data_IF_757553643362
#
_entry.id   IF_757553643362
#
_cell.length_a   1.000
_cell.length_b   1.000
_cell.length_c   1.000
_cell.angle_alpha   90.00
_cell.angle_beta   90.00
_cell.angle_gamma   90.00
#
_symmetry.space_group_name_H-M   'P 1'
#
loop_
_entity.id
_entity.type
_entity.pdbx_description
1 polymer ?
#
# COMPACT_ATOMS: atom_id res chain seq x y z
N UNK A 1 22.35 -95.61 -11.59
CA UNK A 1 21.06 -95.49 -12.44
C UNK A 1 20.77 -94.56 -12.18
N UNK A 2 21.32 -93.04 -12.78
CA UNK A 2 21.09 -92.18 -12.80
C UNK A 2 19.46 -92.15 -13.14
N UNK A 3 18.77 -91.30 -12.34
CA UNK A 3 17.34 -91.12 -12.07
C UNK A 3 16.91 -89.81 -13.16
N UNK A 4 16.48 -90.12 -15.28
CA UNK A 4 16.58 -88.61 -15.60
C UNK A 4 15.58 -87.85 -14.72
N UNK A 5 16.07 -86.57 -14.97
CA UNK A 5 14.82 -85.56 -14.52
C UNK A 5 13.47 -85.53 -15.73
N UNK A 6 12.61 -85.40 -14.81
CA UNK A 6 11.15 -84.81 -15.07
C UNK A 6 11.17 -84.23 -15.62
N UNK A 7 11.36 -83.99 -17.24
CA UNK A 7 11.76 -82.57 -18.14
C UNK A 7 9.81 -82.12 -17.78
N UNK A 8 9.06 -82.58 -17.74
CA UNK A 8 7.73 -81.71 -17.78
C UNK A 8 7.79 -81.18 -16.03
N UNK A 9 8.44 -82.00 -15.15
CA UNK A 9 8.15 -80.89 -13.92
C UNK A 9 8.70 -80.01 -13.78
N UNK A 10 9.93 -79.81 -14.65
CA UNK A 10 11.35 -79.02 -14.86
C UNK A 10 10.46 -78.08 -15.86
N UNK A 11 9.76 -77.96 -16.66
CA UNK A 11 8.90 -77.12 -17.56
C UNK A 11 7.70 -76.42 -16.78
N UNK A 12 7.25 -76.95 -16.00
CA UNK A 12 6.28 -76.43 -15.13
C UNK A 12 6.56 -75.57 -14.05
N UNK A 13 7.67 -76.04 -13.81
CA UNK A 13 8.52 -74.96 -12.32
C UNK A 13 8.97 -73.33 -13.43
N UNK A 14 9.57 -73.83 -14.77
CA UNK A 14 10.00 -72.60 -15.04
C UNK A 14 8.95 -71.69 -15.70
N UNK A 15 7.58 -72.30 -15.64
CA UNK A 15 6.52 -71.00 -16.32
C UNK A 15 6.22 -70.93 -15.34
N UNK A 16 6.10 -71.80 -14.24
CA UNK A 16 5.72 -71.15 -12.52
C UNK A 16 6.11 -69.86 -12.46
N UNK A 17 8.31 -69.87 -12.19
CA UNK A 17 8.81 -69.04 -12.29
C UNK A 17 8.77 -67.68 -12.93
N UNK A 18 8.73 -68.11 -14.22
CA UNK A 18 8.41 -66.69 -15.20
C UNK A 18 6.91 -66.13 -14.81
N UNK A 19 5.95 -66.29 -14.50
CA UNK A 19 5.03 -66.04 -13.54
C UNK A 19 5.01 -65.11 -12.76
N UNK A 20 5.89 -65.96 -11.71
CA UNK A 20 6.18 -65.02 -10.72
C UNK A 20 6.99 -63.59 -10.72
N UNK A 21 7.98 -64.08 -11.60
CA UNK A 21 9.02 -63.24 -12.10
C UNK A 21 7.94 -61.87 -12.99
N UNK A 22 7.20 -61.93 -13.64
CA UNK A 22 6.14 -61.12 -14.21
C UNK A 22 5.36 -60.56 -13.04
N UNK A 23 4.78 -61.11 -12.40
CA UNK A 23 3.86 -60.74 -11.11
C UNK A 23 4.28 -59.47 -10.09
N UNK A 24 5.46 -60.30 -10.00
CA UNK A 24 6.72 -59.27 -9.32
C UNK A 24 7.23 -58.09 -10.18
N UNK A 25 7.78 -57.75 -10.99
CA UNK A 25 7.64 -56.40 -12.00
C UNK A 25 6.38 -56.12 -12.47
N UNK A 26 5.19 -56.68 -12.46
CA UNK A 26 4.31 -55.96 -12.36
C UNK A 26 3.82 -54.96 -10.79
N UNK A 27 4.15 -55.81 -9.58
CA UNK A 27 3.84 -55.43 -8.59
C UNK A 27 4.52 -53.93 -8.54
N UNK A 28 5.76 -54.19 -8.84
CA UNK A 28 7.05 -53.05 -8.93
C UNK A 28 6.53 -51.94 -9.40
N UNK A 29 5.96 -51.89 -11.05
CA UNK A 29 5.08 -50.80 -11.83
C UNK A 29 4.29 -50.24 -11.24
N UNK A 30 3.26 -51.03 -10.67
CA UNK A 30 1.91 -50.14 -9.71
C UNK A 30 2.81 -49.78 -8.33
N UNK A 31 3.81 -50.63 -7.59
CA UNK A 31 4.40 -49.65 -6.53
C UNK A 31 4.93 -48.12 -6.90
N UNK A 32 5.42 -48.15 -8.14
CA UNK A 32 6.24 -47.08 -9.01
C UNK A 32 5.20 -45.74 -8.97
N UNK A 33 4.02 -46.14 -9.69
CA UNK A 33 2.82 -45.29 -10.13
C UNK A 33 2.47 -45.03 -9.12
N UNK A 34 1.86 -45.68 -7.92
CA UNK A 34 1.42 -45.37 -7.08
C UNK A 34 1.84 -44.38 -5.86
N UNK A 35 3.36 -44.44 -5.81
CA UNK A 35 4.66 -43.56 -5.41
C UNK A 35 4.67 -42.37 -5.81
N UNK A 36 4.48 -42.16 -7.31
CA UNK A 36 4.77 -41.55 -8.67
C UNK A 36 3.44 -40.43 -8.33
N UNK A 37 2.47 -41.30 -8.03
CA UNK A 37 0.97 -40.15 -8.08
C UNK A 37 0.65 -39.71 -6.75
N UNK A 38 1.55 -40.09 -5.51
CA UNK A 38 1.42 -39.45 -3.99
C UNK A 38 2.48 -38.56 -4.45
N UNK A 39 3.14 -38.52 -4.93
CA UNK A 39 4.56 -37.56 -4.80
C UNK A 39 3.52 -36.32 -5.44
N UNK A 40 3.03 -35.92 -6.70
CA UNK A 40 2.22 -35.38 -7.10
C UNK A 40 0.97 -34.74 -6.71
N UNK A 41 -0.08 -35.60 -5.80
CA UNK A 41 -0.59 -35.54 -4.89
C UNK A 41 0.00 -34.20 -3.52
N UNK A 42 1.11 -34.61 -3.24
CA UNK A 42 1.97 -34.06 -2.23
C UNK A 42 2.40 -32.71 -2.48
N UNK A 43 3.11 -32.77 -4.12
CA UNK A 43 3.19 -31.69 -4.23
C UNK A 43 1.93 -30.43 -4.70
N UNK A 44 0.80 -30.85 -4.84
CA UNK A 44 -0.20 -29.91 -5.62
C UNK A 44 -1.11 -29.12 -4.21
N UNK A 45 -0.35 -30.10 -3.22
CA UNK A 45 -1.30 -29.81 -2.23
C UNK A 45 -0.23 -29.01 -1.44
N UNK A 46 1.31 -28.93 -1.19
CA UNK A 46 2.13 -27.60 -1.17
C UNK A 46 2.13 -26.42 -2.19
N UNK A 47 1.46 -26.26 -3.39
CA UNK A 47 1.24 -25.50 -4.29
C UNK A 47 -0.12 -24.60 -3.69
N UNK A 48 -0.91 -25.44 -3.46
CA UNK A 48 -2.54 -24.92 -2.81
C UNK A 48 -2.07 -24.39 -1.49
N UNK A 49 -1.12 -24.93 -0.42
CA UNK A 49 -0.90 -24.36 0.71
C UNK A 49 -0.22 -23.14 0.37
N UNK A 50 0.39 -22.82 -0.06
CA UNK A 50 1.38 -21.69 -0.87
C UNK A 50 0.52 -20.87 -1.16
N UNK A 51 -0.20 -21.00 -2.34
CA UNK A 51 -1.49 -19.90 -2.12
C UNK A 51 -2.38 -19.61 -1.60
N UNK A 52 -2.76 -20.42 -0.94
CA UNK A 52 -3.56 -19.73 0.41
C UNK A 52 -2.74 -18.43 1.34
N UNK A 53 -1.32 -18.90 1.42
CA UNK A 53 -0.77 -18.27 2.24
C UNK A 53 -0.18 -16.77 1.96
N UNK A 54 -0.06 -16.74 0.63
CA UNK A 54 0.31 -15.38 -0.16
C UNK A 54 -1.27 -14.65 -0.76
N UNK A 55 -2.48 -15.51 -0.83
CA UNK A 55 -3.57 -14.66 -0.87
C UNK A 55 -3.98 -14.07 0.62
N UNK A 56 -3.47 -15.08 1.86
CA UNK A 56 -3.53 -14.35 3.19
C UNK A 56 -3.09 -13.12 3.25
N UNK A 57 -1.57 -13.24 2.94
CA UNK A 57 -0.68 -11.80 3.31
C UNK A 57 -1.09 -10.67 2.39
N UNK A 58 -1.70 -10.74 0.81
CA UNK A 58 -2.08 -9.73 0.09
C UNK A 58 -3.45 -9.28 1.02
N UNK A 59 -4.42 -10.29 1.44
CA UNK A 59 -5.38 -9.62 1.87
C UNK A 59 -5.17 -8.74 3.12
N UNK A 60 -4.34 -9.52 3.98
CA UNK A 60 -3.81 -8.09 5.11
C UNK A 60 -2.97 -7.22 4.61
N UNK A 61 -2.05 -7.00 3.50
CA UNK A 61 -1.43 -5.67 3.23
C UNK A 61 -2.43 -4.73 2.77
N UNK A 62 -3.45 -5.44 1.98
CA UNK A 62 -4.54 -4.71 1.53
C UNK A 62 -5.26 -4.03 2.27
N UNK A 63 -5.72 -4.63 3.65
CA UNK A 63 -6.70 -4.16 4.65
C UNK A 63 -5.36 -3.08 5.59
N UNK A 64 -4.23 -3.30 5.69
CA UNK A 64 -3.40 -2.40 6.58
C UNK A 64 -3.03 -0.66 5.45
N UNK A 65 -3.25 -1.28 4.21
CA UNK A 65 -3.39 0.04 3.44
C UNK A 65 -4.38 0.79 3.55
N UNK A 66 -6.02 -0.13 3.34
CA UNK A 66 -7.07 0.83 3.99
C UNK A 66 -6.92 1.71 5.10
N UNK A 67 -6.39 1.12 6.00
CA UNK A 67 -6.32 1.65 7.59
C UNK A 67 -5.60 2.41 7.62
N UNK A 68 -4.57 2.71 6.93
CA UNK A 68 -3.44 4.07 6.65
C UNK A 68 -4.35 4.97 5.94
N UNK A 69 -4.68 4.69 4.63
CA UNK A 69 -5.59 5.87 4.03
C UNK A 69 -6.48 6.65 4.67
N UNK A 70 -7.39 5.73 5.53
CA UNK A 70 -8.84 6.26 6.30
C UNK A 70 -7.99 7.08 7.06
N UNK A 71 -7.03 6.67 7.46
CA UNK A 71 -6.35 7.59 9.18
C UNK A 71 -5.86 8.95 8.63
N UNK A 72 -5.32 8.70 7.42
CA UNK A 72 -4.73 10.07 6.86
C UNK A 72 -5.70 10.72 6.45
N UNK A 73 -6.90 10.37 5.80
CA UNK A 73 -8.26 11.25 5.68
C UNK A 73 -8.55 11.85 6.96
N UNK A 74 -8.91 11.07 7.96
CA UNK A 74 -9.33 11.39 8.83
C UNK A 74 -8.50 12.83 9.67
N UNK A 75 -6.82 12.42 9.81
CA UNK A 75 -6.42 13.44 9.49
C UNK A 75 -6.46 15.16 9.27
N UNK A 76 -6.63 14.63 7.62
CA UNK A 76 -6.66 15.66 6.91
C UNK A 76 -8.00 16.69 7.39
N UNK A 77 -9.15 16.16 7.57
CA UNK A 77 -10.11 16.47 8.00
C UNK A 77 -10.54 17.29 9.26
N UNK A 78 -9.56 16.31 10.41
CA UNK A 78 -9.48 17.44 11.69
C UNK A 78 -8.80 18.17 11.32
N UNK A 79 -7.36 18.75 10.42
CA UNK A 79 -6.67 19.46 10.20
C UNK A 79 -7.15 20.90 9.72
N UNK A 80 -8.18 20.66 8.57
CA UNK A 80 -9.28 21.20 8.48
C UNK A 80 -10.22 21.97 9.12
N UNK A 81 -10.74 21.29 10.15
CA UNK A 81 -11.52 21.52 11.11
C UNK A 81 -11.30 22.06 12.38
N UNK A 82 -9.61 21.81 12.54
CA UNK A 82 -8.84 22.51 13.67
C UNK A 82 -9.15 24.12 13.97
N UNK A 83 -9.14 24.45 14.69
CA UNK A 83 -8.76 25.86 15.43
C UNK A 83 -7.61 26.45 14.95
N UNK A 84 -7.61 27.55 14.01
CA UNK A 84 -5.88 27.83 13.92
C UNK A 84 -5.85 28.85 14.84
N UNK A 85 -4.24 28.36 15.47
CA UNK A 85 -3.65 29.45 16.47
C UNK A 85 -3.61 31.00 16.01
N UNK A 86 -3.16 31.63 17.00
CA UNK A 86 -3.02 32.99 16.48
C UNK A 86 -1.50 33.26 15.73
N UNK A 87 -0.80 32.30 16.18
CA UNK A 87 0.75 32.23 14.69
C UNK A 87 -0.07 32.38 13.60
N UNK A 88 -0.32 31.23 13.60
CA UNK A 88 -0.81 30.28 12.17
C UNK A 88 -1.43 31.46 11.39
N UNK A 89 -2.86 31.96 12.43
CA UNK A 89 -3.48 33.19 11.60
C UNK A 89 -2.51 34.03 11.13
N UNK A 90 -1.62 34.94 12.15
CA UNK A 90 -0.69 35.80 11.60
C UNK A 90 0.37 35.90 10.40
N UNK A 91 0.86 34.85 10.54
CA UNK A 91 1.61 34.36 9.34
C UNK A 91 0.82 34.18 7.86
N UNK A 92 -0.58 33.38 7.66
CA UNK A 92 -1.32 33.49 6.65
C UNK A 92 -1.51 35.14 6.24
N UNK A 93 -1.44 35.84 7.47
CA UNK A 93 -2.10 37.31 7.18
C UNK A 93 -1.10 37.63 6.25
N UNK A 94 0.51 37.48 6.92
CA UNK A 94 1.80 38.54 6.25
C UNK A 94 2.08 37.96 4.92
N UNK A 95 1.45 36.45 4.75
CA UNK A 95 2.17 35.96 3.36
C UNK A 95 0.96 35.99 2.30
N UNK A 96 -0.47 36.19 2.84
CA UNK A 96 -1.59 36.15 1.60
C UNK A 96 -2.09 37.38 1.30
N UNK A 97 -2.14 38.27 2.85
CA UNK A 97 -2.86 39.37 2.37
C UNK A 97 -1.74 40.50 2.38
N UNK A 98 -0.77 40.63 3.18
CA UNK A 98 0.14 41.81 3.46
C UNK A 98 1.26 41.68 2.20
N UNK A 99 1.82 40.25 2.00
CA UNK A 99 2.89 40.39 1.14
C UNK A 99 2.35 40.66 -0.44
N UNK A 100 1.17 40.75 -0.79
CA UNK A 100 0.79 41.13 -1.92
C UNK A 100 0.12 42.82 -2.20
N UNK A 101 -0.11 43.45 -1.00
CA UNK A 101 -0.23 44.58 -0.99
C UNK A 101 0.76 45.66 -1.56
N UNK A 102 0.44 46.02 -2.55
CA UNK A 102 1.05 47.05 -3.57
C UNK A 102 0.09 48.30 -3.24
N UNK A 103 1.11 49.44 -2.99
CA UNK A 103 0.45 50.73 -3.04
C UNK A 103 -0.57 50.77 -4.35
N UNK A 104 -1.52 51.54 -4.51
CA UNK A 104 -2.26 51.91 -5.23
C UNK A 104 -1.49 53.37 -5.75
N UNK A 105 -0.72 53.37 -7.22
CA UNK A 105 -0.57 54.50 -7.73
C UNK A 105 -1.53 55.11 -8.20
N UNK A 106 -2.42 55.27 -8.94
CA UNK A 106 -3.36 55.55 -9.87
C UNK A 106 -4.31 56.30 -8.86
N UNK A 107 -3.99 57.56 -8.94
CA UNK A 107 -5.19 58.55 -8.01
C UNK A 107 -6.53 58.08 -8.28
N UNK A 108 -6.93 58.00 -9.78
CA UNK A 108 -8.25 57.40 -9.84
C UNK A 108 -9.10 56.28 -9.39
N UNK A 109 -8.34 55.18 -9.01
CA UNK A 109 -8.55 53.73 -8.32
C UNK A 109 -8.54 54.40 -7.14
N UNK A 110 -7.91 55.25 -6.63
CA UNK A 110 -8.19 55.66 -5.19
C UNK A 110 -9.55 55.80 -4.05
N UNK A 111 -9.67 54.93 -2.88
CA UNK A 111 -10.42 55.91 -2.45
C UNK A 111 -11.32 57.26 -2.28
N UNK A 112 -12.13 57.84 -3.04
CA UNK A 112 -12.74 59.11 -3.40
C UNK A 112 -13.51 59.59 -2.47
N UNK A 113 -13.08 60.36 -2.08
CA UNK A 113 -13.68 61.30 -0.55
C UNK A 113 -13.01 62.90 -0.47
N UNK A 114 -13.50 63.56 -0.07
CA UNK A 114 -12.99 65.19 0.85
C UNK A 114 -12.29 64.55 2.02
N UNK A 115 -11.22 64.40 2.14
CA UNK A 115 -10.52 63.76 3.58
C UNK A 115 -11.60 65.17 4.56
N UNK A 116 -11.64 66.34 3.96
CA UNK A 116 -12.27 67.39 5.28
C UNK A 116 -13.30 66.95 5.68
N UNK A 117 -14.56 65.97 4.59
CA UNK A 117 -16.06 65.41 5.22
C UNK A 117 -16.53 64.53 6.43
N UNK A 118 -15.04 64.68 7.44
CA UNK A 118 -15.07 64.27 8.85
C UNK A 118 -15.13 65.63 9.55
N UNK A 119 -16.80 65.82 9.69
CA UNK A 119 -17.79 67.11 10.44
C UNK A 119 -17.22 66.51 11.82
N UNK A 120 -16.79 67.62 12.66
CA UNK A 120 -17.05 67.27 14.56
C UNK A 120 -15.81 65.98 14.60
N UNK A 121 -14.73 65.67 13.83
CA UNK A 121 -13.79 65.14 14.32
C UNK A 121 -12.35 65.77 14.52
N UNK A 122 -11.63 65.88 15.40
CA UNK A 122 -10.46 66.79 16.05
C UNK A 122 -9.30 66.16 14.80
N UNK A 123 -8.77 66.47 14.07
CA UNK A 123 -7.59 66.58 13.09
C UNK A 123 -7.12 67.09 12.96
N UNK A 124 -5.42 66.82 12.75
CA UNK A 124 -4.16 67.70 12.47
C UNK A 124 -4.42 68.70 11.67
N UNK A 125 -3.64 70.04 11.77
CA UNK A 125 -4.26 71.39 10.40
C UNK A 125 -2.54 70.70 9.01
N UNK A 126 -1.37 70.04 9.47
CA UNK A 126 -0.48 69.57 8.91
C UNK A 126 0.13 68.38 9.33
N UNK A 127 0.08 67.49 8.38
CA UNK A 127 1.02 66.36 9.09
C UNK A 127 2.42 66.38 8.49
N UNK A 128 3.38 66.22 8.99
CA UNK A 128 4.67 66.70 9.21
C UNK A 128 5.50 64.94 9.26
N UNK A 129 6.53 64.54 8.07
CA UNK A 129 7.28 63.52 8.45
C UNK A 129 7.97 63.38 9.42
N UNK A 130 8.06 62.16 10.12
CA UNK A 130 8.90 61.84 11.90
C UNK A 130 10.29 61.35 11.43
N UNK A 131 10.90 62.19 11.17
CA UNK A 131 12.14 62.04 10.67
C UNK A 131 13.01 61.02 11.33
N UNK A 132 12.94 61.69 12.75
CA UNK A 132 13.45 60.55 13.88
C UNK A 132 13.15 59.27 14.45
N UNK A 133 12.28 58.81 13.83
CA UNK A 133 11.10 57.71 13.70
C UNK A 133 12.00 56.25 13.55
N UNK A 134 12.75 55.90 12.55
CA UNK A 134 13.87 55.23 12.25
C UNK A 134 15.58 54.90 12.66
N UNK A 135 15.17 55.74 13.88
CA UNK A 135 16.71 56.02 15.05
C UNK A 135 16.45 55.37 15.93
N UNK A 136 15.74 55.05 16.45
CA UNK A 136 15.06 54.13 17.60
C UNK A 136 15.18 53.13 17.50
#
# INVERSE_FOLDING_TARGET
MSQSPDYKELYFEEQRRREKEQRRREEELRRREEAESAREEAERAQEEEQRRREEAERAQEEEQRRRKEAEQAQEKAEEKTRKTTLLELLDACHTYLYSGLTVQTDATLSTRGDPANANNKLRPERIYAWKDFATQ
#
